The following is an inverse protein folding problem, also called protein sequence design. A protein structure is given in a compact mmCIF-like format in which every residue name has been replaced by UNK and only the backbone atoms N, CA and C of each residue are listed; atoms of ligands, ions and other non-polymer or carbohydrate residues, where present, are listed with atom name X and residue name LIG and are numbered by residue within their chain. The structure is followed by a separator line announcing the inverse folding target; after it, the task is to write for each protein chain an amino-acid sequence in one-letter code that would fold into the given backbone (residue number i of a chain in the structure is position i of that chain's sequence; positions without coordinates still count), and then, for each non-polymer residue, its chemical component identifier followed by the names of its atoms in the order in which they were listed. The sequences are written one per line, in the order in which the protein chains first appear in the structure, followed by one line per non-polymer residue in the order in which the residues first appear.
data_IF_307908892154
#
_entry.id   IF_307908892154
#
_cell.length_a   1.000
_cell.length_b   1.000
_cell.length_c   1.000
_cell.angle_alpha   90.00
_cell.angle_beta   90.00
_cell.angle_gamma   90.00
#
_symmetry.space_group_name_H-M   'P 1'
#
loop_
_entity.id
_entity.type
_entity.pdbx_description
1 polymer ?
#
# COMPACT_ATOMS: atom_id res chain seq x y z
N UNK A 1 45.47 16.45 -50.46
CA UNK A 1 44.63 15.87 -49.98
C UNK A 1 44.65 14.81 -48.49
N UNK A 2 44.33 15.37 -47.64
CA UNK A 2 43.25 15.90 -47.30
C UNK A 2 42.67 14.04 -46.75
N UNK A 3 42.48 13.35 -46.05
CA UNK A 3 42.34 13.32 -44.55
C UNK A 3 42.08 12.19 -43.75
N UNK A 4 42.90 11.06 -43.24
CA UNK A 4 42.55 10.44 -42.05
C UNK A 4 42.38 10.72 -40.54
N UNK A 5 41.33 11.23 -40.51
CA UNK A 5 41.45 11.95 -38.90
C UNK A 5 39.82 11.81 -38.02
N UNK A 6 38.69 11.34 -39.16
CA UNK A 6 37.33 11.44 -38.39
C UNK A 6 36.73 9.41 -38.04
N UNK A 7 37.57 8.97 -37.59
CA UNK A 7 37.33 7.45 -37.10
C UNK A 7 37.45 7.64 -35.88
N UNK A 8 38.44 8.38 -35.05
CA UNK A 8 38.58 7.82 -33.45
C UNK A 8 38.20 8.71 -33.05
N UNK A 9 37.34 9.86 -33.16
CA UNK A 9 36.62 10.28 -32.00
C UNK A 9 35.08 9.92 -31.50
N UNK A 10 34.16 9.25 -32.04
CA UNK A 10 33.19 8.32 -31.90
C UNK A 10 33.37 7.46 -31.41
N UNK A 11 34.17 7.11 -30.61
CA UNK A 11 34.52 5.73 -29.63
C UNK A 11 34.68 6.06 -28.06
N UNK A 12 35.26 7.48 -28.13
CA UNK A 12 35.39 8.09 -27.08
C UNK A 12 34.08 8.64 -25.94
N UNK A 13 33.19 9.35 -27.26
CA UNK A 13 31.67 9.75 -26.79
C UNK A 13 30.54 8.49 -26.03
N UNK A 14 30.29 7.49 -26.05
CA UNK A 14 29.66 6.57 -25.89
C UNK A 14 30.33 5.76 -24.78
N UNK A 15 31.14 6.09 -23.89
CA UNK A 15 31.63 5.68 -22.52
C UNK A 15 31.14 6.66 -20.92
N UNK A 16 31.21 8.00 -21.55
CA UNK A 16 30.68 9.15 -20.21
C UNK A 16 28.95 9.25 -20.11
N UNK A 17 27.98 8.24 -20.90
CA UNK A 17 26.93 8.93 -20.85
C UNK A 17 26.21 7.66 -19.98
N UNK A 18 26.79 6.89 -18.96
CA UNK A 18 26.35 5.71 -18.28
C UNK A 18 26.41 5.82 -16.78
N UNK A 19 26.80 7.46 -16.50
CA UNK A 19 26.87 8.07 -14.63
C UNK A 19 25.48 9.11 -15.00
N UNK A 20 24.43 8.86 -15.71
CA UNK A 20 23.79 9.60 -14.88
C UNK A 20 23.37 9.19 -13.62
N UNK A 21 22.86 10.68 -12.79
CA UNK A 21 22.26 10.20 -11.48
C UNK A 21 22.19 9.29 -10.85
N UNK A 22 22.87 8.75 -10.07
CA UNK A 22 22.00 7.35 -9.18
C UNK A 22 20.16 7.55 -8.92
N UNK A 23 19.74 6.71 -9.16
CA UNK A 23 17.64 7.00 -9.50
C UNK A 23 17.63 6.62 -7.98
N UNK A 24 17.08 7.84 -7.39
CA UNK A 24 17.06 7.41 -5.61
C UNK A 24 16.32 6.21 -5.52
N UNK A 25 17.09 5.66 -4.10
CA UNK A 25 16.61 4.30 -4.13
C UNK A 25 15.43 4.20 -3.43
N UNK A 26 14.17 3.75 -3.80
CA UNK A 26 12.52 3.75 -3.47
C UNK A 26 12.54 3.19 -1.95
N UNK A 27 13.08 2.53 -1.16
CA UNK A 27 13.61 2.52 0.25
C UNK A 27 13.90 4.01 0.96
N UNK A 28 14.34 4.61 0.29
CA UNK A 28 14.90 5.74 1.05
C UNK A 28 13.65 7.00 0.89
N UNK A 29 13.67 7.77 2.33
CA UNK A 29 12.53 8.64 3.36
C UNK A 29 13.11 9.96 2.72
N UNK A 30 12.78 10.95 1.55
CA UNK A 30 13.24 11.89 1.42
C UNK A 30 12.25 13.22 1.28
N UNK A 31 11.21 12.81 0.54
CA UNK A 31 9.95 13.52 0.81
C UNK A 31 8.77 13.32 2.28
N UNK A 32 7.66 13.68 1.96
CA UNK A 32 6.48 13.04 2.80
C UNK A 32 6.23 11.97 2.06
N UNK A 33 5.78 10.31 2.86
CA UNK A 33 5.80 9.61 1.84
C UNK A 33 5.00 8.95 2.82
N UNK A 34 3.98 7.78 1.80
CA UNK A 34 3.11 6.36 2.61
C UNK A 34 3.10 5.60 2.30
N UNK A 35 3.44 4.81 3.02
CA UNK A 35 4.40 3.57 3.07
C UNK A 35 3.44 2.79 3.20
N UNK A 36 2.43 2.70 4.34
CA UNK A 36 0.82 1.36 3.79
C UNK A 36 -0.14 2.53 4.35
N UNK A 37 -0.68 1.59 3.71
CA UNK A 37 -2.65 2.25 4.57
C UNK A 37 -3.48 1.12 5.10
N UNK A 38 -3.60 1.10 5.95
CA UNK A 38 -4.42 0.08 6.56
C UNK A 38 -5.55 0.36 6.57
N UNK A 39 -6.57 -0.46 6.24
CA UNK A 39 -7.90 -0.18 6.04
C UNK A 39 -8.88 -1.31 7.42
N UNK A 40 -9.43 -1.11 8.27
CA UNK A 40 -10.40 -1.67 9.00
C UNK A 40 -11.83 -1.67 8.87
N UNK A 41 -12.38 -2.66 8.89
CA UNK A 41 -11.73 -3.75 8.09
C UNK A 41 -11.16 -3.61 6.92
N UNK A 42 -10.23 -4.96 6.42
CA UNK A 42 -9.54 -4.31 4.96
C UNK A 42 -10.10 -4.65 3.77
N UNK A 43 -11.54 -5.43 3.42
CA UNK A 43 -12.35 -5.69 2.68
C UNK A 43 -13.77 -4.99 3.18
N UNK A 44 -14.69 -4.60 2.78
CA UNK A 44 -16.25 -4.16 3.06
C UNK A 44 -17.17 -5.41 2.52
N UNK A 45 -17.14 -6.51 3.59
CA UNK A 45 -18.34 -7.59 3.46
C UNK A 45 -19.69 -6.86 3.34
N UNK A 46 -20.37 -7.38 2.59
CA UNK A 46 -21.71 -6.85 2.40
C UNK A 46 -22.73 -7.75 2.21
N UNK A 47 -23.67 -8.72 2.92
CA UNK A 47 -25.06 -9.32 2.88
C UNK A 47 -26.09 -8.20 2.65
N UNK A 48 -26.49 -8.57 0.75
CA UNK A 48 -28.15 -7.79 0.59
C UNK A 48 -29.07 -7.88 1.58
N UNK A 49 -28.78 -9.41 1.79
CA UNK A 49 -30.29 -9.67 2.89
C UNK A 49 -30.11 -9.55 4.33
N UNK A 50 -29.07 -8.79 4.77
CA UNK A 50 -29.13 -8.67 5.99
C UNK A 50 -29.92 -7.43 6.57
N UNK A 51 -30.13 -7.44 7.97
CA UNK A 51 -31.18 -6.53 8.35
C UNK A 51 -30.27 -5.36 8.80
N UNK A 52 -29.47 -5.23 8.89
CA UNK A 52 -28.22 -4.34 9.58
C UNK A 52 -26.57 -4.39 8.39
N UNK A 53 -26.53 -2.92 8.29
CA UNK A 53 -25.27 -2.44 7.38
C UNK A 53 -23.67 -2.96 8.31
N UNK A 54 -22.62 -3.53 7.41
CA UNK A 54 -21.56 -3.94 7.80
C UNK A 54 -21.10 -2.64 8.52
N UNK A 55 -20.02 -3.15 9.64
CA UNK A 55 -19.56 -1.47 9.99
C UNK A 55 -18.68 -0.94 9.23
N UNK A 56 -18.98 0.66 9.65
CA UNK A 56 -17.69 1.19 8.67
C UNK A 56 -16.12 0.66 8.53
N UNK A 57 -15.44 1.27 7.38
CA UNK A 57 -14.08 0.68 7.43
C UNK A 57 -13.43 2.34 7.92
N UNK A 58 -12.36 2.17 8.59
CA UNK A 58 -11.35 2.92 9.32
C UNK A 58 -9.93 3.21 8.21
N UNK A 59 -9.31 4.14 7.66
CA UNK A 59 -8.13 4.55 7.05
C UNK A 59 -7.14 4.88 8.39
N UNK A 60 -6.14 4.07 8.30
CA UNK A 60 -4.93 4.76 8.96
C UNK A 60 -4.09 4.31 8.04
N UNK A 61 -3.34 6.03 7.46
CA UNK A 61 -2.03 5.61 7.04
C UNK A 61 -0.44 5.47 8.27
N UNK A 62 0.44 4.84 7.39
CA UNK A 62 2.06 5.08 8.09
C UNK A 62 2.23 6.01 6.93
N UNK A 63 1.94 7.48 7.51
CA UNK A 63 2.54 8.54 6.61
C UNK A 63 3.92 9.43 7.34
N UNK A 64 5.08 9.05 6.88
CA UNK A 64 6.64 9.76 7.50
C UNK A 64 6.97 10.80 6.25
N UNK A 65 8.04 11.29 7.25
CA UNK A 65 8.95 12.64 6.54
C UNK A 65 10.23 12.23 7.11
N UNK A 66 11.59 12.44 6.47
CA UNK A 66 13.08 12.27 6.55
C UNK A 66 13.30 12.77 7.97
N UNK A 67 12.77 13.83 8.49
CA UNK A 67 12.78 14.37 9.88
C UNK A 67 11.56 14.23 10.78
N UNK A 68 10.73 13.52 10.72
CA UNK A 68 9.57 12.66 11.62
C UNK A 68 8.70 13.85 11.92
N UNK A 69 8.56 15.36 10.86
CA UNK A 69 7.18 16.31 11.02
C UNK A 69 5.99 15.25 11.07
N UNK A 70 5.64 16.08 11.99
CA UNK A 70 3.84 15.02 11.71
C UNK A 70 3.70 15.52 10.24
N UNK A 71 2.49 14.75 9.84
CA UNK A 71 1.78 14.74 8.39
C UNK A 71 0.52 14.22 8.58
N UNK A 72 -0.70 15.41 7.98
CA UNK A 72 -1.89 15.11 8.44
C UNK A 72 -2.42 14.25 7.11
N UNK A 73 -3.17 13.42 6.91
CA UNK A 73 -3.77 12.41 5.77
C UNK A 73 -5.20 12.42 5.81
N UNK A 74 -5.72 13.44 4.59
CA UNK A 74 -6.98 13.18 4.02
C UNK A 74 -7.21 12.11 3.18
N UNK A 75 -8.89 11.74 3.38
CA UNK A 75 -9.67 10.70 2.55
C UNK A 75 -11.04 10.97 1.75
N UNK A 76 -11.16 10.62 0.31
CA UNK A 76 -12.15 11.04 0.19
C UNK A 76 -12.28 9.47 -0.59
N UNK A 77 -13.71 8.89 -1.01
CA UNK A 77 -13.89 8.15 -1.69
C UNK A 77 -14.26 8.23 -3.62
N UNK A 78 -13.61 7.62 -3.89
CA UNK A 78 -13.68 8.27 -5.64
C UNK A 78 -14.57 7.90 -5.85
N UNK A 79 -15.33 8.96 -7.19
CA UNK A 79 -15.96 8.85 -8.08
C UNK A 79 -15.47 7.66 -9.53
N UNK A 80 -16.73 6.70 -10.02
CA UNK A 80 -15.99 5.64 -10.52
C UNK A 80 -15.58 6.04 -12.31
N UNK A 81 -15.97 7.29 -12.55
CA UNK A 81 -15.91 8.28 -13.72
C UNK A 81 -14.52 8.83 -13.62
N UNK A 82 -13.84 9.22 -12.21
CA UNK A 82 -12.31 9.67 -12.48
C UNK A 82 -11.65 8.30 -12.60
N UNK A 83 -10.70 8.41 -13.44
CA UNK A 83 -9.35 7.90 -13.18
C UNK A 83 -8.24 7.70 -11.95
N UNK A 84 -8.31 7.03 -11.24
CA UNK A 84 -8.12 7.34 -9.86
C UNK A 84 -6.46 6.88 -9.95
N UNK A 85 -5.64 6.86 -11.25
CA UNK A 85 -4.44 7.00 -11.34
C UNK A 85 -3.94 8.04 -12.21
N UNK A 86 -4.62 8.91 -12.97
CA UNK A 86 -4.03 10.13 -13.43
C UNK A 86 -4.32 11.52 -12.23
N UNK A 87 -3.93 12.39 -12.92
CA UNK A 87 -3.57 13.92 -12.30
C UNK A 87 -4.12 14.27 -11.46
N UNK A 88 -5.01 13.67 -10.60
CA UNK A 88 -6.33 13.91 -10.19
C UNK A 88 -6.55 13.07 -9.02
N UNK A 89 -5.33 12.35 -8.30
CA UNK A 89 -5.52 11.22 -7.62
C UNK A 89 -6.74 10.52 -6.13
N UNK A 90 -7.37 12.40 -6.18
CA UNK A 90 -8.97 12.20 -5.54
C UNK A 90 -9.12 12.35 -3.88
N UNK A 91 -8.48 13.47 -3.32
CA UNK A 91 -9.33 14.24 -2.33
C UNK A 91 -10.39 15.66 -3.09
N UNK A 92 -11.15 16.18 -2.56
CA UNK A 92 -11.60 17.39 -3.53
C UNK A 92 -13.09 16.85 -4.20
N UNK A 93 -13.43 18.32 -5.12
CA UNK A 93 -14.45 17.60 -5.80
C UNK A 93 -14.93 16.27 -6.58
N UNK A 94 -13.45 15.64 -6.73
CA UNK A 94 -13.32 14.15 -7.63
C UNK A 94 -14.26 12.99 -6.83
N UNK A 95 -14.63 12.98 -5.39
CA UNK A 95 -14.59 12.29 -4.87
C UNK A 95 -15.95 12.66 -3.37
N UNK A 96 -16.28 11.97 -2.26
CA UNK A 96 -17.05 12.32 -1.15
C UNK A 96 -15.86 11.93 -0.45
N UNK A 97 -15.80 12.99 0.44
CA UNK A 97 -14.84 13.44 1.40
C UNK A 97 -15.34 12.22 2.57
N UNK A 98 -14.18 11.55 3.28
CA UNK A 98 -14.26 10.50 4.21
C UNK A 98 -13.74 11.34 5.71
N UNK A 99 -14.25 12.03 6.43
CA UNK A 99 -14.04 12.78 7.78
C UNK A 99 -13.05 11.68 8.89
N UNK A 100 -12.04 11.77 9.23
CA UNK A 100 -11.60 10.68 10.13
C UNK A 100 -11.19 9.42 9.68
N UNK A 101 -11.19 9.61 7.81
CA UNK A 101 -10.80 8.04 7.33
C UNK A 101 -12.07 7.17 7.22
N UNK A 102 -12.97 7.42 8.00
CA UNK A 102 -14.55 6.45 7.68
C UNK A 102 -15.01 6.33 6.40
N UNK A 103 -15.27 5.30 6.24
CA UNK A 103 -16.49 4.99 4.54
C UNK A 103 -17.39 4.08 5.64
N UNK A 104 -18.55 4.50 5.59
CA UNK A 104 -19.34 3.83 6.07
C UNK A 104 -20.76 3.95 5.07
N UNK A 105 -21.40 2.75 5.17
CA UNK A 105 -22.35 2.41 4.28
C UNK A 105 -23.91 3.46 4.70
N UNK A 106 -23.57 3.94 5.84
CA UNK A 106 -25.08 4.48 6.39
C UNK A 106 -25.00 5.95 5.63
N UNK A 107 -23.86 6.58 5.25
CA UNK A 107 -23.90 8.00 4.54
C UNK A 107 -24.14 7.72 3.32
N UNK A 108 -25.30 8.89 3.18
CA UNK A 108 -26.23 9.15 1.94
C UNK A 108 -25.16 9.42 0.47
N UNK A 109 -23.86 10.00 0.99
CA UNK A 109 -22.94 10.43 -0.34
C UNK A 109 -22.53 8.84 -1.04
N UNK A 110 -22.03 8.21 0.76
CA UNK A 110 -21.36 6.85 0.43
C UNK A 110 -22.10 6.07 -0.72
N UNK A 111 -23.52 5.98 -0.16
CA UNK A 111 -24.64 4.97 -0.68
C UNK A 111 -24.64 5.63 -2.67
N UNK A 112 -24.88 6.79 -2.80
CA UNK A 112 -24.92 7.54 -3.84
C UNK A 112 -23.71 7.11 -4.96
N UNK A 113 -22.49 6.97 -4.44
CA UNK A 113 -20.91 6.66 -4.95
C UNK A 113 -21.01 5.17 -5.83
N UNK A 114 -21.62 4.21 -4.33
CA UNK A 114 -21.86 2.57 -4.14
C UNK A 114 -22.89 2.47 -5.57
N UNK A 115 -24.10 2.67 -5.55
CA UNK A 115 -24.91 3.08 -6.35
C UNK A 115 -24.46 3.62 -8.10
N UNK A 116 -23.72 4.56 -8.31
CA UNK A 116 -23.07 4.58 -9.64
C UNK A 116 -21.92 3.73 -9.92
N UNK A 117 -20.91 3.39 -8.73
CA UNK A 117 -20.37 1.94 -8.92
C UNK A 117 -20.24 0.53 -9.72
N UNK A 118 -21.87 0.36 -8.82
CA UNK A 118 -22.04 -0.70 -9.47
C UNK A 118 -22.95 -0.43 -10.98
N UNK A 119 -23.81 0.57 -11.01
CA UNK A 119 -24.34 0.99 -12.53
C UNK A 119 -23.12 0.79 -13.57
N UNK A 120 -21.77 1.32 -13.27
CA UNK A 120 -20.60 1.60 -14.39
C UNK A 120 -20.17 -0.08 -13.99
N UNK A 121 -20.04 -1.11 -13.11
CA UNK A 121 -19.61 -1.92 -13.20
C UNK A 121 -20.73 -3.27 -14.14
N UNK A 122 -21.86 -3.46 -14.16
CA UNK A 122 -23.06 -3.95 -14.52
C UNK A 122 -23.84 -3.61 -15.65
N UNK A 123 -23.93 -2.07 -16.17
CA UNK A 123 -24.31 -1.12 -16.80
C UNK A 123 -25.75 -1.42 -16.78
N UNK A 124 -26.27 -2.04 -15.64
CA UNK A 124 -27.74 -2.01 -14.89
C UNK A 124 -28.13 -0.64 -14.34
N UNK A 125 -29.30 0.07 -14.47
CA UNK A 125 -29.50 0.99 -13.69
C UNK A 125 -30.18 0.54 -11.96
N UNK A 126 -29.90 -1.03 -11.42
CA UNK A 126 -30.35 -1.55 -10.53
C UNK A 126 -31.91 -2.13 -10.84
N UNK A 127 -32.70 -2.14 -11.26
CA UNK A 127 -33.95 -3.04 -11.70
C UNK A 127 -35.13 -2.49 -10.39
N UNK A 128 -35.23 -1.75 -9.51
CA UNK A 128 -35.30 -2.29 -8.25
C UNK A 128 -36.91 -1.60 -8.48
N UNK A 129 -37.91 -1.94 -8.05
CA UNK A 129 -39.47 -1.57 -8.07
C UNK A 129 -39.49 -0.04 -7.29
N UNK A 130 -39.86 1.10 -8.27
CA UNK A 130 -39.80 2.31 -7.39
C UNK A 130 -38.78 3.40 -7.21
N UNK A 131 -37.77 2.77 -8.31
CA UNK A 131 -36.86 3.48 -8.03
C UNK A 131 -35.36 3.63 -7.22
N UNK A 132 -36.03 2.31 -6.51
CA UNK A 132 -34.80 2.05 -5.66
C UNK A 132 -33.39 1.03 -6.63
N UNK A 133 -32.24 0.89 -6.23
CA UNK A 133 -31.38 0.35 -6.08
C UNK A 133 -31.38 -0.83 -6.02
N UNK A 134 -32.09 -2.05 -6.36
CA UNK A 134 -31.58 -3.24 -5.78
C UNK A 134 -30.45 -3.87 -6.21
N UNK A 135 -30.11 -4.80 -5.10
CA UNK A 135 -28.97 -5.53 -5.07
C UNK A 135 -29.18 -7.22 -4.69
N UNK A 136 -30.59 -7.23 -5.11
CA UNK A 136 -30.75 -9.09 -5.37
C UNK A 136 -30.80 -8.90 -6.78
N UNK A 137 -30.67 -8.04 -7.87
CA UNK A 137 -30.52 -7.86 -9.31
C UNK A 137 -29.33 -9.24 -9.20
N UNK A 138 -29.34 -9.99 -10.39
CA UNK A 138 -28.60 -11.28 -10.94
C UNK A 138 -27.01 -10.27 -11.30
N UNK A 139 -27.28 -9.58 -12.18
CA UNK A 139 -25.81 -8.56 -12.41
C UNK A 139 -25.25 -8.03 -10.98
N UNK A 140 -26.35 -7.26 -10.21
CA UNK A 140 -25.26 -7.01 -8.91
C UNK A 140 -24.68 -7.87 -8.40
N UNK A 141 -25.76 -8.99 -8.28
CA UNK A 141 -25.22 -10.38 -7.25
C UNK A 141 -24.03 -10.87 -7.89
N UNK A 142 -23.80 -11.03 -9.07
CA UNK A 142 -22.88 -11.50 -9.74
C UNK A 142 -20.82 -10.79 -9.42
N UNK A 143 -21.54 -9.01 -9.44
CA UNK A 143 -20.04 -8.23 -9.31
C UNK A 143 -20.05 -8.19 -7.77
N UNK A 144 -21.16 -8.61 -7.03
CA UNK A 144 -20.86 -8.44 -5.62
C UNK A 144 -19.93 -9.69 -5.33
N UNK A 145 -20.11 -10.90 -5.77
CA UNK A 145 -19.49 -12.61 -5.47
C UNK A 145 -18.24 -12.06 -5.98
N UNK A 146 -17.92 -11.68 -7.02
CA UNK A 146 -16.78 -11.12 -8.06
C UNK A 146 -16.31 -9.97 -6.72
N UNK A 147 -16.77 -9.46 -6.36
CA UNK A 147 -15.99 -8.33 -5.44
C UNK A 147 -15.77 -6.72 -6.13
N UNK A 148 -16.53 -6.16 -6.35
CA UNK A 148 -16.37 -4.79 -6.72
C UNK A 148 -15.10 -3.63 -6.39
N UNK A 149 -14.39 -3.62 -6.67
CA UNK A 149 -12.97 -2.77 -6.53
C UNK A 149 -13.79 -1.13 -6.49
N UNK A 150 -13.42 -0.74 -5.27
CA UNK A 150 -13.50 1.07 -4.70
C UNK A 150 -12.22 1.48 -4.37
N UNK A 151 -12.26 2.60 -4.88
CA UNK A 151 -11.03 2.97 -4.88
C UNK A 151 -11.17 4.68 -3.41
N UNK A 152 -10.54 4.59 -2.81
CA UNK A 152 -10.10 5.79 -1.80
C UNK A 152 -8.67 6.20 -1.92
N UNK A 153 -9.22 7.60 -2.44
CA UNK A 153 -7.87 8.59 -2.79
C UNK A 153 -7.26 9.24 -0.92
N UNK A 154 -6.20 9.17 -1.05
CA UNK A 154 -5.64 10.22 -0.28
C UNK A 154 -4.88 11.40 -0.56
N UNK A 155 -4.44 12.46 0.25
CA UNK A 155 -3.88 13.10 0.12
C UNK A 155 -2.41 13.42 2.01
N UNK A 156 -1.43 12.96 1.57
CA UNK A 156 -0.91 13.27 3.02
C UNK A 156 -0.23 14.60 2.69
N UNK A 157 -0.41 15.43 4.04
CA UNK A 157 0.47 16.76 3.59
C UNK A 157 1.38 17.12 5.44
N UNK A 158 2.70 17.66 5.34
CA UNK A 158 3.56 18.08 6.52
C UNK A 158 3.05 19.45 6.52
N UNK A 159 1.86 20.05 5.85
CA UNK A 159 1.89 21.62 6.27
C UNK A 159 2.99 22.75 5.40
N UNK A 160 3.91 22.55 4.94
CA UNK A 160 5.07 23.31 4.24
C UNK A 160 4.39 23.84 2.87
N UNK A 161 3.15 23.46 2.16
CA UNK A 161 3.06 23.63 1.38
C UNK A 161 4.04 23.49 -0.17
N UNK A 162 5.11 22.95 0.00
CA UNK A 162 6.00 22.58 -1.18
C UNK A 162 5.28 20.96 -1.92
N UNK A 163 6.26 21.09 -3.03
CA UNK A 163 6.03 19.78 -3.84
C UNK A 163 6.42 18.56 -3.00
N UNK A 164 7.15 18.81 -2.08
CA UNK A 164 7.79 17.44 -1.53
C UNK A 164 6.75 17.67 0.20
N UNK A 165 6.63 18.49 0.50
CA UNK A 165 6.03 18.74 1.89
C UNK A 165 4.25 17.92 1.00
N UNK A 166 3.33 17.22 0.10
CA UNK A 166 2.63 16.66 -0.15
C UNK A 166 2.88 15.30 -1.32
N UNK A 167 1.92 14.22 -0.50
CA UNK A 167 1.82 13.14 -1.29
C UNK A 167 0.51 12.84 -2.00
N UNK A 168 0.06 11.89 -2.56
CA UNK A 168 -1.42 11.79 -3.04
C UNK A 168 -1.15 10.56 -3.47
N UNK A 169 -1.88 9.50 -3.45
CA UNK A 169 -2.19 8.20 -4.30
C UNK A 169 -3.76 7.85 -3.78
N UNK A 170 -3.82 6.39 -4.26
CA UNK A 170 -5.23 5.69 -4.33
C UNK A 170 -4.92 4.21 -3.45
N UNK A 171 -5.96 3.63 -2.51
CA UNK A 171 -5.69 2.68 -1.83
C UNK A 171 -7.28 2.12 -2.19
N UNK A 172 -7.26 0.88 -3.26
CA UNK A 172 -8.41 -0.15 -2.94
C UNK A 172 -8.96 -0.84 -2.16
N UNK A 173 -10.50 -0.90 -1.78
CA UNK A 173 -11.13 -1.25 -0.84
C UNK A 173 -12.39 -2.13 -2.06
N UNK A 174 -12.29 -3.35 -1.86
CA UNK A 174 -13.26 -4.73 -2.09
C UNK A 174 -14.23 -4.53 -1.86
N UNK A 175 -15.69 -4.54 -2.09
CA UNK A 175 -16.75 -4.65 -1.17
C UNK A 175 -17.29 -5.76 -2.02
N UNK A 176 -17.55 -6.44 -1.24
CA UNK A 176 -18.19 -8.08 -1.72
C UNK A 176 -19.29 -8.71 -0.84
N UNK A 177 -19.86 -9.89 -1.42
CA UNK A 177 -20.64 -10.52 -0.52
C UNK A 177 -19.85 -11.70 -0.22
N UNK A 178 -19.60 -12.11 1.22
CA UNK A 178 -18.90 -13.22 1.48
C UNK A 178 -18.71 -13.47 3.33
N UNK A 179 -19.02 -15.04 2.93
CA UNK A 179 -19.10 -15.34 4.28
C UNK A 179 -17.51 -15.48 5.48
N UNK A 180 -16.68 -15.17 4.83
CA UNK A 180 -15.17 -15.66 5.24
C UNK A 180 -14.34 -13.72 4.66
N UNK A 181 -14.73 -13.10 5.40
CA UNK A 181 -14.20 -11.78 5.24
C UNK A 181 -12.66 -11.78 5.11
N UNK A 182 -11.64 -11.05 4.67
CA UNK A 182 -10.25 -10.92 4.67
C UNK A 182 -10.05 -10.05 6.01
N UNK A 183 -9.09 -10.64 7.04
CA UNK A 183 -8.43 -9.81 7.95
C UNK A 183 -7.27 -9.05 7.88
N UNK A 184 -6.63 -8.09 8.50
CA UNK A 184 -5.44 -7.80 8.16
C UNK A 184 -4.38 -8.84 8.72
N UNK A 185 -3.17 -8.90 8.39
CA UNK A 185 -1.94 -9.69 8.49
C UNK A 185 -1.54 -9.06 10.04
N UNK A 186 -1.40 -9.49 10.67
CA UNK A 186 -0.49 -8.98 11.86
C UNK A 186 1.11 -8.29 12.08
N UNK A 187 1.48 -7.43 12.01
CA UNK A 187 2.95 -7.33 12.00
C UNK A 187 3.41 -7.69 13.70
N UNK A 188 4.42 -8.57 14.18
CA UNK A 188 4.47 -8.75 15.37
C UNK A 188 5.99 -7.75 15.62
N UNK A 189 7.46 -8.35 15.14
CA UNK A 189 8.19 -7.78 14.96
C UNK A 189 9.11 -7.63 13.98
N UNK A 190 10.55 -6.87 14.16
CA UNK A 190 11.60 -7.58 13.15
C UNK A 190 13.04 -8.08 14.03
N UNK A 191 13.32 -8.88 13.47
CA UNK A 191 14.20 -9.65 14.11
C UNK A 191 15.92 -8.87 13.59
N UNK A 192 16.67 -9.21 14.26
CA UNK A 192 18.59 -9.36 13.75
C UNK A 192 18.59 -10.42 14.57
N UNK A 193 19.36 -11.30 14.38
CA UNK A 193 20.33 -12.57 14.57
C UNK A 193 19.06 -13.15 15.71
N UNK A 194 18.06 -13.50 15.51
CA UNK A 194 17.07 -14.39 16.07
C UNK A 194 16.56 -13.23 17.31
N UNK A 195 16.72 -12.41 17.24
CA UNK A 195 16.26 -11.37 18.57
C UNK A 195 16.16 -10.32 18.27
N UNK A 196 14.80 -9.30 18.68
CA UNK A 196 14.16 -8.20 18.71
C UNK A 196 15.14 -7.20 18.17
N UNK A 197 15.12 -6.42 16.85
CA UNK A 197 15.87 -5.48 16.89
C UNK A 197 15.99 -4.17 17.93
N UNK A 198 16.84 -4.32 18.52
CA UNK A 198 16.99 -3.45 19.28
C UNK A 198 18.10 -2.48 19.29
N UNK A 199 19.56 -3.18 18.26
CA UNK A 199 20.65 -2.01 18.03
C UNK A 199 21.49 -2.61 19.27
N UNK A 200 22.96 -1.98 19.72
CA UNK A 200 23.44 -1.40 18.26
C UNK A 200 23.86 -2.45 17.16
N UNK A 201 23.40 -1.91 15.82
CA UNK A 201 24.33 -2.15 14.71
C UNK A 201 25.35 -2.32 14.57
N UNK A 202 26.01 -3.05 14.45
CA UNK A 202 27.33 -2.62 13.35
C UNK A 202 27.65 -2.14 12.20
N UNK A 203 28.96 -1.00 11.94
CA UNK A 203 29.36 -0.23 11.19
C UNK A 203 29.60 -0.54 9.85
N UNK A 204 29.70 -0.02 8.72
CA UNK A 204 30.04 -0.68 7.80
C UNK A 204 30.15 -2.13 7.61
N UNK A 205 28.57 -2.69 7.42
CA UNK A 205 28.19 -4.23 8.24
C UNK A 205 27.19 -4.63 7.21
N UNK A 206 27.03 -5.37 6.35
CA UNK A 206 25.65 -5.89 6.14
C UNK A 206 25.27 -6.56 7.08
N UNK A 207 23.72 -6.64 7.06
CA UNK A 207 23.06 -7.15 8.55
C UNK A 207 21.72 -7.82 7.43
N UNK A 208 20.98 -8.67 8.40
CA UNK A 208 19.84 -9.41 7.82
C UNK A 208 18.60 -9.00 9.01
N UNK A 209 17.63 -8.51 8.29
CA UNK A 209 16.11 -8.29 9.55
C UNK A 209 15.01 -9.48 8.62
N UNK A 210 14.81 -10.03 9.61
CA UNK A 210 13.37 -10.97 9.26
C UNK A 210 11.96 -10.63 10.03
N UNK A 211 11.20 -10.63 9.27
CA UNK A 211 9.76 -9.79 9.86
C UNK A 211 9.00 -10.95 10.38
N UNK A 212 8.24 -10.81 11.60
CA UNK A 212 7.69 -11.98 12.33
C UNK A 212 5.99 -11.56 12.21
N UNK A 213 5.41 -12.21 11.46
CA UNK A 213 3.68 -12.04 11.65
C UNK A 213 3.08 -12.70 12.95
N UNK A 214 2.12 -12.27 13.29
CA UNK A 214 1.66 -12.44 14.60
C UNK A 214 0.19 -14.23 14.19
N UNK A 215 0.25 -14.57 15.03
CA UNK A 215 -0.61 -16.15 14.20
C UNK A 215 -1.80 -15.47 13.96
N UNK A 216 -2.66 -16.33 12.63
CA UNK A 216 -4.00 -16.02 11.85
C UNK A 216 -3.43 -15.01 10.61
N UNK A 217 -2.13 -14.31 10.38
CA UNK A 217 -1.94 -13.65 9.31
C UNK A 217 -2.20 -13.82 8.14
N UNK A 218 -1.71 -15.70 7.61
CA UNK A 218 -1.88 -15.69 7.04
C UNK A 218 -3.00 -16.46 6.71
N UNK A 219 -4.24 -16.40 5.60
CA UNK A 219 -5.38 -17.30 5.28
C UNK A 219 -5.41 -17.92 4.72
N UNK A 220 -6.67 -18.85 4.83
CA UNK A 220 -6.98 -19.51 3.71
C UNK A 220 -8.23 -19.35 2.94
N UNK A 221 -8.81 -18.77 1.74
CA UNK A 221 -9.50 -19.06 1.39
C UNK A 221 -10.14 -18.86 -0.03
N UNK A 222 -11.31 -19.72 -0.23
CA UNK A 222 -11.78 -20.20 -1.19
C UNK A 222 -11.80 -19.14 -2.95
N UNK A 223 -11.37 -19.72 -3.36
CA UNK A 223 -11.10 -19.53 -5.10
C UNK A 223 -12.12 -20.42 -6.16
N UNK A 224 -12.23 -20.04 -7.31
CA UNK A 224 -12.93 -20.78 -8.49
C UNK A 224 -12.01 -21.96 -8.60
N UNK A 225 -10.58 -21.69 -8.26
CA UNK A 225 -9.66 -22.74 -9.26
C UNK A 225 -9.66 -24.05 -7.51
N UNK A 226 -9.87 -23.31 -6.63
CA UNK A 226 -10.24 -24.29 -5.14
C UNK A 226 -9.40 -23.19 -3.73
N UNK A 227 -8.84 -23.66 -2.72
CA UNK A 227 -8.20 -23.33 -1.68
C UNK A 227 -7.44 -22.61 -2.19
N UNK A 228 -6.97 -21.34 -1.59
CA UNK A 228 -5.60 -20.90 -1.68
C UNK A 228 -5.06 -20.19 -0.37
N UNK A 229 -4.23 -20.08 -0.02
CA UNK A 229 -3.22 -19.50 0.80
C UNK A 229 -2.49 -18.10 0.23
N UNK A 230 -3.15 -17.18 1.33
CA UNK A 230 -2.39 -15.59 1.31
C UNK A 230 -0.94 -15.76 1.00
N UNK A 231 -0.41 -15.01 0.57
CA UNK A 231 1.15 -14.53 0.25
C UNK A 231 1.69 -12.96 0.61
N UNK A 232 1.84 -13.32 1.97
CA UNK A 232 2.30 -12.12 2.48
C UNK A 232 3.62 -11.54 1.84
N UNK A 233 3.72 -10.66 1.39
CA UNK A 233 4.99 -9.54 0.65
C UNK A 233 5.06 -8.24 2.03
N UNK A 234 6.40 -8.20 2.04
CA UNK A 234 6.84 -7.01 2.95
C UNK A 234 7.19 -5.55 1.69
N UNK A 235 7.50 -4.70 1.96
CA UNK A 235 7.86 -3.69 2.14
C UNK A 235 8.93 -3.42 2.73
N UNK A 236 10.68 -2.40 2.93
CA UNK A 236 11.06 -2.23 3.47
C UNK A 236 11.49 -0.89 3.31
N UNK A 237 11.65 -0.02 4.50
CA UNK A 237 12.23 1.02 4.06
C UNK A 237 12.59 1.45 5.62
N UNK A 238 14.18 2.61 5.59
CA UNK A 238 15.09 3.02 6.52
C UNK A 238 15.26 4.47 6.26
N UNK A 239 15.63 4.77 7.14
CA UNK A 239 15.94 6.31 7.17
C UNK A 239 17.90 6.11 7.49
N UNK A 240 18.31 7.24 7.29
CA UNK A 240 19.70 7.13 7.48
C UNK A 240 20.68 7.13 6.60
N UNK A 241 22.36 7.16 6.29
CA UNK A 241 22.98 6.71 5.64
C UNK A 241 23.41 5.48 4.63
N UNK A 242 22.41 4.61 5.54
CA UNK A 242 22.72 3.06 5.20
C UNK A 242 21.82 2.54 3.80
N UNK A 243 22.01 1.49 3.62
CA UNK A 243 21.08 0.75 2.10
C UNK A 243 20.16 -0.79 2.75
N UNK A 244 19.03 -0.57 2.21
CA UNK A 244 18.45 -1.57 2.25
C UNK A 244 18.53 -2.70 0.46
N UNK A 245 18.73 -3.64 1.06
CA UNK A 245 19.60 -4.45 -0.17
C UNK A 245 17.97 -5.14 -0.91
N UNK A 246 17.30 -5.30 -0.36
CA UNK A 246 15.96 -5.50 -1.36
C UNK A 246 14.49 -4.45 -0.49
N UNK A 247 14.05 -4.06 -1.22
CA UNK A 247 13.14 -3.65 -1.02
C UNK A 247 11.43 -3.89 -0.93
N UNK A 248 11.32 -5.61 -1.27
CA UNK A 248 10.43 -6.45 -0.96
C UNK A 248 10.97 -7.67 -1.01
N UNK A 249 10.26 -8.26 -0.39
CA UNK A 249 10.50 -9.97 0.24
C UNK A 249 9.24 -10.40 0.25
N UNK A 250 8.73 -11.77 0.21
CA UNK A 250 7.61 -12.20 0.73
C UNK A 250 7.69 -13.83 1.31
N UNK A 251 6.93 -13.83 2.01
CA UNK A 251 6.59 -15.52 2.81
C UNK A 251 6.72 -16.46 1.25
N UNK A 252 7.04 -17.61 2.07
CA UNK A 252 6.86 -18.56 1.11
C UNK A 252 5.65 -19.54 1.53
N UNK A 253 4.49 -19.98 0.11
CA UNK A 253 3.58 -19.88 0.25
C UNK A 253 3.02 -21.52 -0.88
N UNK A 254 2.09 -22.69 0.14
CA UNK A 254 1.82 -23.62 -0.95
C UNK A 254 2.88 -24.19 -1.81
N UNK A 255 4.04 -24.58 -1.53
CA UNK A 255 5.10 -24.93 -2.03
C UNK A 255 6.00 -24.12 -3.33
N UNK A 256 5.83 -22.53 -3.17
CA UNK A 256 6.27 -21.83 -4.16
C UNK A 256 7.30 -21.17 -2.88
N UNK A 257 8.82 -20.81 -3.51
CA UNK A 257 9.65 -20.46 -2.53
C UNK A 257 9.35 -19.16 -2.63
N UNK A 258 9.81 -18.47 -1.18
CA UNK A 258 9.82 -17.02 -1.03
C UNK A 258 10.83 -17.09 0.57
N UNK A 259 11.39 -15.65 0.74
CA UNK A 259 12.36 -15.43 1.45
C UNK A 259 11.98 -14.12 2.04
N UNK A 260 11.29 -13.85 3.54
CA UNK A 260 10.72 -12.93 4.30
C UNK A 260 11.73 -11.64 4.65
N UNK A 261 13.05 -12.51 4.69
CA UNK A 261 13.86 -11.82 5.07
C UNK A 261 14.26 -10.48 4.14
N UNK A 262 15.53 -9.56 4.29
CA UNK A 262 15.92 -8.42 3.52
C UNK A 262 17.57 -7.88 3.98
N UNK A 263 17.98 -7.62 3.57
CA UNK A 263 19.65 -7.36 3.92
C UNK A 263 19.20 -5.96 3.96
N UNK A 264 20.41 -5.50 5.18
CA UNK A 264 20.89 -3.98 5.23
C UNK A 264 22.43 -3.61 5.43
N UNK A 265 22.63 -2.89 4.93
CA UNK A 265 23.97 -2.72 4.81
C UNK A 265 24.05 -0.58 5.77
N UNK A 266 24.91 -1.26 6.85
CA UNK A 266 25.19 0.17 7.78
C UNK A 266 25.72 1.23 7.60
N UNK A 267 25.50 2.70 8.34
CA UNK A 267 26.60 3.78 7.45
C UNK A 267 27.77 2.94 8.13
N UNK A 268 28.54 4.06 7.95
CA UNK A 268 30.29 4.01 8.02
C UNK A 268 30.77 4.80 9.38
N UNK A 269 29.63 5.91 9.76
CA UNK A 269 29.49 6.91 10.82
C UNK A 269 28.05 6.35 11.55
N UNK A 270 28.26 6.87 13.26
CA UNK A 270 27.35 6.51 13.90
C UNK A 270 25.74 7.01 13.24
N UNK A 271 24.90 6.38 13.68
CA UNK A 271 23.57 7.59 13.46
C UNK A 271 22.71 6.57 14.21
N UNK A 272 21.16 7.17 14.31
CA UNK A 272 20.13 6.85 14.88
C UNK A 272 18.88 6.47 13.32
N UNK A 273 19.04 5.48 12.77
CA UNK A 273 17.96 5.25 11.94
C UNK A 273 16.37 4.36 12.80
N UNK A 274 15.40 5.07 11.95
CA UNK A 274 14.09 4.02 11.82
C UNK A 274 14.11 3.03 10.64
N UNK A 275 13.89 1.76 10.69
CA UNK A 275 13.25 1.01 10.00
C UNK A 275 11.62 0.86 10.17
N UNK A 276 10.36 0.44 9.09
CA UNK A 276 9.81 0.17 8.78
C UNK A 276 9.49 -0.99 7.83
N UNK A 277 8.65 -2.01 8.33
CA UNK A 277 8.42 -2.58 7.75
C UNK A 277 6.65 -3.26 7.46
N UNK A 278 6.55 -3.56 5.76
CA UNK A 278 4.49 -2.98 5.59
C UNK A 278 4.48 -4.60 5.07
N UNK A 279 3.88 -5.15 6.13
CA UNK A 279 2.85 -6.42 5.46
C UNK A 279 1.74 -6.07 4.31
N UNK A 280 1.62 -7.22 3.59
CA UNK A 280 0.18 -7.08 2.41
C UNK A 280 0.15 -8.32 1.90
N UNK A 281 -1.35 -8.84 2.17
CA UNK A 281 -1.36 -10.17 2.17
C UNK A 281 -1.84 -10.24 0.75
N UNK A 282 -1.86 -9.11 -0.10
CA UNK A 282 -2.59 -9.76 -1.77
C UNK A 282 -3.92 -9.48 -1.70
N UNK A 283 -4.64 -9.61 -1.01
CA UNK A 283 -6.37 -9.42 -1.09
C UNK A 283 -6.63 -7.83 -0.24
N UNK A 284 -5.89 -6.91 0.46
CA UNK A 284 -6.26 -5.54 0.65
C UNK A 284 -5.70 -5.44 2.47
N UNK A 285 -5.35 -6.48 3.26
CA UNK A 285 -4.89 -6.42 4.50
C UNK A 285 -3.72 -5.78 4.37
N UNK A 286 -2.90 -4.53 5.22
CA UNK A 286 -2.13 -3.94 5.61
C UNK A 286 -1.67 -3.59 6.58
N UNK A 287 -0.60 -3.97 7.58
CA UNK A 287 -0.05 -3.71 9.11
C UNK A 287 1.17 -3.47 8.69
N UNK A 288 1.70 -3.07 9.61
CA UNK A 288 3.37 -2.63 9.76
C UNK A 288 3.84 -2.34 11.31
N UNK A 289 5.19 -2.43 11.20
CA UNK A 289 6.05 -2.45 12.51
C UNK A 289 7.05 -1.54 11.97
N UNK A 290 7.75 -0.95 12.93
CA UNK A 290 8.37 0.01 13.03
C UNK A 290 9.84 -0.03 14.31
N UNK A 291 11.10 -0.20 13.88
CA UNK A 291 11.67 -0.04 14.65
C UNK A 291 12.94 1.13 14.40
N UNK A 292 13.31 1.88 15.91
CA UNK A 292 14.18 3.13 15.89
C UNK A 292 15.55 2.55 16.57
N UNK A 293 16.80 2.22 16.02
CA UNK A 293 17.75 1.52 16.49
C UNK A 293 19.08 2.43 16.13
N UNK A 294 20.03 2.61 16.81
CA UNK A 294 21.61 3.01 16.32
C UNK A 294 22.54 2.25 15.54
N UNK A 295 22.97 2.62 15.03
CA UNK A 295 24.17 2.32 13.77
C UNK A 295 25.23 2.85 14.82
N UNK A 296 26.49 1.77 15.43
CA UNK A 296 27.73 2.05 15.71
C UNK A 296 27.28 2.57 17.04
N UNK A 297 28.41 2.29 18.31
CA UNK A 297 28.26 3.18 19.48
C UNK A 297 27.89 4.83 20.20
#
# INVERSE_FOLDING_TARGET
MRTPVLLSVIALLGSSACSGPDFEAQSEIRSVRVLGIKAEPPELALDPNASTLPPPVTFTALAVTPDARPVTVTYALCRPDVNPYGDVACPGDSGVPLPGGVLSLSDPAVQALLIAAFQAATGSTGGGQGGTFDFNEPAVQQVLQAGLPLFVGYEATDGSGTPEGVERGVRRITLRSTETPNQNPVMQDVLWNDAPLSGPLPLDSEVTFTPVLGEGSEESYSTADGTKTEQVFYSWFATGEGEVGSFRSLEPVDGKPGDPTTTYTTAQTPERITVWVVARDGRGGTDWTTRTVDVGP
#
